data_IF_287864234405
#
_entry.id   IF_287864234405
#
_cell.length_a   1.000
_cell.length_b   1.000
_cell.length_c   1.000
_cell.angle_alpha   90.00
_cell.angle_beta   90.00
_cell.angle_gamma   90.00
#
_symmetry.space_group_name_H-M   'P 1'
#
loop_
_entity.id
_entity.type
_entity.pdbx_description
1 polymer ?
#
# COMPACT_ATOMS: atom_id res chain seq x y z
N UNK A 1 6.08 -9.26 -7.12
CA UNK A 1 5.63 -9.31 -5.93
C UNK A 1 5.71 -7.91 -5.07
N UNK A 2 5.62 -7.17 -4.26
CA UNK A 2 6.38 -6.23 -3.30
C UNK A 2 6.41 -6.51 -2.17
N UNK A 3 7.22 -6.64 -1.00
CA UNK A 3 7.26 -6.88 0.39
C UNK A 3 7.16 -5.98 1.16
N UNK A 4 6.28 -5.56 1.72
CA UNK A 4 6.29 -4.44 3.13
C UNK A 4 6.64 -4.73 3.96
N UNK A 5 7.57 -3.69 4.81
CA UNK A 5 8.17 -4.01 5.89
C UNK A 5 7.22 -3.36 6.98
N UNK A 6 6.28 -3.71 7.78
CA UNK A 6 5.32 -3.22 8.97
C UNK A 6 6.47 -3.31 10.44
N UNK A 7 6.22 -1.90 10.66
CA UNK A 7 6.43 -2.32 12.34
C UNK A 7 5.63 -1.47 12.79
N UNK A 8 5.19 -1.81 14.00
CA UNK A 8 3.95 -1.21 15.22
C UNK A 8 4.91 -0.46 16.05
N UNK A 9 4.65 0.77 16.56
CA UNK A 9 5.86 1.32 17.76
C UNK A 9 6.99 1.94 17.05
N UNK A 10 7.89 1.80 18.61
CA UNK A 10 9.49 1.61 18.32
C UNK A 10 10.25 0.47 18.44
N UNK A 11 9.65 -0.50 19.02
CA UNK A 11 10.29 -1.73 19.00
C UNK A 11 9.79 -2.46 18.05
N UNK A 12 11.21 -2.88 17.34
CA UNK A 12 11.36 -3.68 16.17
C UNK A 12 11.35 -5.33 16.28
N UNK A 13 11.11 -5.75 17.72
CA UNK A 13 10.34 -7.05 17.85
C UNK A 13 8.75 -6.61 17.25
N UNK A 14 8.17 -5.56 17.17
CA UNK A 14 6.37 -5.43 16.31
C UNK A 14 6.68 -5.37 14.83
N UNK A 15 7.40 -6.19 14.30
CA UNK A 15 7.93 -5.59 13.07
C UNK A 15 7.30 -7.30 12.18
N UNK A 16 6.35 -7.33 11.20
CA UNK A 16 5.93 -8.33 10.07
C UNK A 16 6.20 -7.94 8.73
N UNK A 17 6.46 -8.93 7.52
CA UNK A 17 6.26 -8.33 6.49
C UNK A 17 4.91 -9.07 5.96
N UNK A 18 4.24 -8.00 4.81
CA UNK A 18 3.23 -8.57 3.94
C UNK A 18 3.71 -8.44 2.67
N UNK A 19 2.97 -9.24 1.79
CA UNK A 19 3.51 -9.83 0.48
C UNK A 19 1.75 -9.05 -0.34
N UNK A 20 2.15 -7.95 -1.17
CA UNK A 20 1.39 -7.08 -2.20
C UNK A 20 1.69 -6.82 -3.29
N UNK A 21 0.92 -7.18 -4.45
CA UNK A 21 0.78 -6.97 -5.79
C UNK A 21 0.37 -5.75 -6.07
N UNK A 22 1.09 -5.33 -7.06
CA UNK A 22 0.17 -3.71 -7.80
C UNK A 22 -1.28 -3.40 -7.94
N UNK A 23 -1.69 -4.66 -8.20
CA UNK A 23 -3.34 -4.58 -8.06
C UNK A 23 -3.83 -4.22 -6.76
N UNK A 24 -3.32 -4.77 -5.61
CA UNK A 24 -3.79 -4.65 -4.45
C UNK A 24 -3.17 -3.19 -4.00
N UNK A 25 -2.67 -2.61 -4.65
CA UNK A 25 -2.61 -1.09 -4.69
C UNK A 25 -3.29 -0.10 -4.84
N UNK A 26 -4.31 -0.88 -5.96
CA UNK A 26 -4.91 -0.29 -7.27
C UNK A 26 -6.00 -0.48 -6.53
N UNK A 27 -6.73 -1.40 -6.05
CA UNK A 27 -7.95 -1.47 -5.31
C UNK A 27 -7.91 -0.58 -3.76
N UNK A 28 -6.63 -0.89 -2.77
CA UNK A 28 -6.54 0.27 -1.82
C UNK A 28 -6.78 1.58 -2.04
N UNK A 29 -6.09 1.78 -3.74
CA UNK A 29 -6.75 3.35 -3.73
C UNK A 29 -7.76 3.57 -4.64
N UNK A 30 -9.12 2.78 -4.87
CA UNK A 30 -9.95 3.18 -5.39
C UNK A 30 -11.09 3.13 -3.78
N UNK A 31 -10.18 2.56 -2.83
CA UNK A 31 -11.32 2.30 -1.32
C UNK A 31 -11.14 3.48 -0.91
N UNK A 32 -9.81 4.16 -1.06
CA UNK A 32 -9.67 5.57 -0.35
C UNK A 32 -9.64 6.47 -1.25
N UNK A 33 -10.02 6.52 -2.58
CA UNK A 33 -10.52 7.29 -3.02
C UNK A 33 -11.89 8.48 -2.75
N UNK A 34 -12.40 7.66 -1.91
CA UNK A 34 -14.22 8.07 -1.90
C UNK A 34 -13.84 9.07 -0.76
N UNK A 35 -12.61 9.54 -0.04
CA UNK A 35 -12.56 10.76 0.90
C UNK A 35 -12.41 12.13 0.02
N UNK A 36 -11.96 12.21 -1.43
CA UNK A 36 -11.53 13.00 -2.73
C UNK A 36 -10.22 13.32 -2.46
N UNK A 37 -9.07 12.78 -1.32
CA UNK A 37 -7.62 12.43 -1.61
C UNK A 37 -7.55 12.38 -3.03
N UNK A 38 -6.53 13.23 -3.48
CA UNK A 38 -5.58 12.42 -4.92
C UNK A 38 -4.52 11.67 -4.15
N UNK A 39 -3.51 10.76 -4.47
CA UNK A 39 -3.24 10.07 -4.29
C UNK A 39 -1.98 9.55 -5.61
N UNK A 40 -0.37 9.44 -5.86
CA UNK A 40 0.21 9.32 -6.29
C UNK A 40 0.73 7.78 -6.56
N UNK A 41 -0.32 7.27 -6.80
CA UNK A 41 -0.26 6.22 -7.30
C UNK A 41 0.70 5.75 -8.75
N UNK A 42 1.56 4.74 -8.77
CA UNK A 42 2.65 5.16 -10.12
C UNK A 42 1.02 3.88 -11.49
N UNK A 43 1.78 4.63 -12.54
CA UNK A 43 0.59 4.33 -13.30
C UNK A 43 0.84 2.17 -13.75
N UNK A 44 -0.23 1.51 -14.20
CA UNK A 44 -0.24 0.51 -14.97
C UNK A 44 0.26 0.56 -15.96
N UNK A 45 1.55 -0.32 -16.47
CA UNK A 45 2.30 -0.49 -17.49
C UNK A 45 2.44 -2.23 -17.88
N UNK A 46 1.51 -1.99 -19.28
CA UNK A 46 0.90 -3.39 -19.88
C UNK A 46 1.67 -3.71 -21.01
N UNK A 47 3.01 -3.27 -21.21
CA UNK A 47 3.99 -3.44 -22.51
C UNK A 47 5.26 -3.65 -21.27
N UNK A 48 6.03 -4.56 -21.69
CA UNK A 48 7.59 -4.21 -20.80
C UNK A 48 7.58 -4.02 -19.32
N UNK A 49 6.59 -4.70 -18.81
CA UNK A 49 6.55 -4.52 -17.17
C UNK A 49 7.60 -5.30 -16.27
N UNK A 50 8.48 -6.48 -16.92
CA UNK A 50 9.39 -6.80 -16.44
C UNK A 50 10.78 -6.25 -16.43
N UNK A 51 11.10 -4.91 -16.87
CA UNK A 51 12.18 -4.38 -17.20
C UNK A 51 12.36 -3.73 -15.62
N UNK A 52 13.62 -3.64 -15.64
CA UNK A 52 14.17 -3.69 -14.18
C UNK A 52 14.26 -2.44 -13.92
N UNK A 53 14.49 -1.35 -14.57
CA UNK A 53 14.10 0.34 -14.17
C UNK A 53 12.69 0.42 -13.81
N UNK A 54 11.85 0.02 -15.21
CA UNK A 54 10.76 0.06 -14.56
C UNK A 54 9.98 -0.56 -12.93
N UNK A 55 10.72 -0.99 -12.65
CA UNK A 55 10.05 -2.21 -11.38
C UNK A 55 10.99 -1.64 -10.51
N UNK A 56 11.78 -1.13 -10.32
CA UNK A 56 12.74 -0.06 -9.27
C UNK A 56 12.05 1.66 -9.28
N UNK A 57 11.54 2.32 -10.60
CA UNK A 57 10.69 3.50 -10.27
C UNK A 57 9.11 2.65 -10.11
N UNK A 58 8.43 2.40 -10.32
CA UNK A 58 7.28 1.64 -9.78
C UNK A 58 7.89 1.02 -7.91
N UNK A 59 8.89 0.51 -7.14
CA UNK A 59 8.96 0.32 -6.24
C UNK A 59 8.91 2.05 -5.74
N UNK A 60 9.44 2.75 -6.17
CA UNK A 60 9.36 4.10 -5.42
C UNK A 60 8.50 4.50 -5.39
N UNK A 61 7.99 4.79 -6.39
CA UNK A 61 6.30 5.26 -6.73
C UNK A 61 5.68 4.72 -5.50
N UNK A 62 5.68 3.40 -5.29
CA UNK A 62 4.68 2.90 -4.31
C UNK A 62 5.06 2.89 -3.22
N UNK A 63 6.54 3.17 -2.56
CA UNK A 63 7.18 3.68 -1.20
C UNK A 63 6.23 5.25 -0.88
N UNK A 64 6.71 6.43 -2.19
CA UNK A 64 5.58 7.17 -2.10
C UNK A 64 4.52 7.28 -1.68
N UNK A 65 3.64 6.48 -3.08
CA UNK A 65 2.06 6.75 -2.13
C UNK A 65 1.42 6.16 -0.69
N UNK A 66 2.43 4.68 -0.19
CA UNK A 66 2.31 4.66 0.92
C UNK A 66 2.48 5.65 2.18
N UNK A 67 3.56 6.58 1.60
CA UNK A 67 3.94 7.76 2.38
C UNK A 67 2.60 8.79 2.93
N UNK A 68 2.11 9.27 1.68
CA UNK A 68 1.43 9.85 1.32
C UNK A 68 -0.08 9.62 1.85
N UNK A 69 -0.33 8.63 1.69
CA UNK A 69 -1.37 7.74 2.55
C UNK A 69 -1.13 7.64 3.96
N UNK A 70 0.10 7.79 4.72
CA UNK A 70 0.28 7.72 5.74
C UNK A 70 0.67 8.89 6.52
N UNK A 71 0.65 10.04 5.58
CA UNK A 71 0.96 11.60 6.73
C UNK A 71 -0.56 11.59 6.98
N UNK A 72 -1.66 11.31 6.29
CA UNK A 72 -3.02 12.01 6.55
C UNK A 72 -3.35 11.17 7.49
N UNK A 73 -3.77 11.47 8.67
CA UNK A 73 -4.43 10.37 9.70
C UNK A 73 -5.42 9.68 9.55
N UNK A 74 -6.57 10.45 8.61
CA UNK A 74 -8.06 9.91 8.49
C UNK A 74 -7.66 8.85 7.13
N UNK A 75 -7.20 8.76 6.39
CA UNK A 75 -6.56 7.18 5.53
C UNK A 75 -5.70 6.61 6.51
N UNK A 76 -4.52 7.01 7.32
CA UNK A 76 -3.93 6.30 7.70
C UNK A 76 -4.31 5.49 9.15
N UNK A 77 -5.81 5.78 9.76
CA UNK A 77 -6.33 5.58 10.56
C UNK A 77 -7.38 4.61 9.99
N UNK A 78 -8.12 4.69 8.78
CA UNK A 78 -8.73 3.48 7.84
C UNK A 78 -8.66 2.25 7.61
N UNK A 79 -10.14 1.55 7.64
CA UNK A 79 -9.78 0.08 7.88
C UNK A 79 -9.17 -0.23 6.55
N UNK A 80 -9.58 -0.37 5.33
CA UNK A 80 -8.70 -0.75 3.66
C UNK A 80 -7.30 -0.51 4.41
N UNK A 81 -6.42 0.38 4.61
CA UNK A 81 -5.13 1.14 4.77
C UNK A 81 -4.60 -0.06 6.27
N UNK A 82 -5.48 0.11 7.26
CA UNK A 82 -5.08 -1.08 8.30
C UNK A 82 -4.60 -2.45 7.54
N UNK A 83 -5.82 -2.98 7.35
CA UNK A 83 -5.72 -4.21 6.62
C UNK A 83 -4.47 -4.33 5.30
N UNK A 84 -4.58 -3.33 4.81
CA UNK A 84 -3.77 -3.50 3.48
C UNK A 84 -2.33 -3.62 4.54
N UNK A 85 -2.01 -3.39 5.60
CA UNK A 85 -0.74 -3.13 6.27
C UNK A 85 -0.91 -4.50 7.25
N UNK A 86 -2.06 -5.21 7.89
CA UNK A 86 -2.14 -5.92 8.88
C UNK A 86 -3.29 -6.45 8.54
N UNK A 87 -3.40 -7.55 7.54
CA UNK A 87 -4.28 -8.40 7.35
C UNK A 87 -4.83 -9.22 7.81
N UNK A 88 -3.68 -9.86 9.10
CA UNK A 88 -4.28 -11.46 10.16
C UNK A 88 -4.86 -10.09 11.17
N UNK A 89 -4.84 -8.80 11.32
CA UNK A 89 -5.50 -8.38 12.88
C UNK A 89 -6.42 -7.12 12.34
N UNK A 90 -6.74 -6.84 11.15
CA UNK A 90 -7.48 -6.58 10.43
C UNK A 90 -8.69 -6.98 9.32
N UNK A 91 -9.11 -8.21 9.59
CA UNK A 91 -9.98 -8.96 8.60
C UNK A 91 -10.92 -8.27 7.90
N UNK A 92 -11.23 -7.70 6.93
CA UNK A 92 -12.27 -6.76 5.90
C UNK A 92 -13.85 -7.86 6.48
N UNK A 93 -14.54 -7.62 7.09
CA UNK A 93 -15.51 -8.21 7.12
C UNK A 93 -16.19 -8.88 5.91
N UNK A 94 -16.23 -10.12 6.31
CA UNK A 94 -17.00 -10.99 5.55
C UNK A 94 -18.47 -10.55 4.80
N UNK A 95 -18.31 -9.75 3.67
CA UNK A 95 -18.86 -9.56 2.76
C UNK A 95 -19.46 -10.69 1.78
#
# INVERSE_FOLDING_TARGET
EYVIRTQRGPLSEKSWRVSRRYNDFVQLNGALSISGIELPLPPKKIIGNMDADFIAQRQIGLQNYLNAVLMNPILASSLPMKHFLDPNNYTAPLH
#
